data_IF_441903189146
#
_entry.id   IF_441903189146
#
_cell.length_a   1.000
_cell.length_b   1.000
_cell.length_c   1.000
_cell.angle_alpha   90.00
_cell.angle_beta   90.00
_cell.angle_gamma   90.00
#
_symmetry.space_group_name_H-M   'P 1'
#
loop_
_entity.id
_entity.type
_entity.pdbx_description
1 polymer ?
#
# COMPACT_ATOMS: atom_id res chain seq x y z
N UNK A 1 -6.54 -15.65 11.05
CA UNK A 1 -6.67 -15.36 13.31
C UNK A 1 -7.64 -15.00 13.26
N UNK A 2 -8.99 -15.49 14.29
CA UNK A 2 -10.16 -15.24 14.57
C UNK A 2 -9.81 -14.05 15.09
N UNK A 3 -11.53 -12.90 15.45
CA UNK A 3 -11.24 -11.79 15.92
C UNK A 3 -11.55 -12.06 17.62
N UNK A 4 -11.33 -13.54 18.01
CA UNK A 4 -11.90 -13.53 19.30
C UNK A 4 -11.21 -12.53 21.05
N UNK A 5 -9.78 -12.36 20.28
CA UNK A 5 -8.91 -12.28 21.45
C UNK A 5 -9.30 -10.52 21.61
N UNK A 6 -9.53 -9.74 21.01
CA UNK A 6 -9.61 -8.37 20.60
C UNK A 6 -10.91 -8.17 21.60
N UNK A 7 -11.60 -8.04 21.33
CA UNK A 7 -13.12 -8.35 22.12
C UNK A 7 -13.08 -8.12 23.62
N UNK A 8 -12.15 -8.90 24.10
CA UNK A 8 -11.69 -8.99 25.16
C UNK A 8 -11.68 -7.72 26.48
N UNK A 9 -10.37 -7.26 25.31
CA UNK A 9 -9.54 -5.83 26.19
C UNK A 9 -10.06 -4.73 25.53
N UNK A 10 -11.20 -4.30 24.43
CA UNK A 10 -12.46 -3.59 24.72
C UNK A 10 -12.90 -3.45 25.99
N UNK A 11 -13.80 -4.71 26.42
CA UNK A 11 -14.83 -5.01 27.34
C UNK A 11 -14.00 -4.41 28.77
N UNK A 12 -12.78 -4.98 28.85
CA UNK A 12 -11.73 -5.07 29.75
C UNK A 12 -11.50 -3.15 30.35
N UNK A 13 -11.49 -2.71 29.24
CA UNK A 13 -11.37 -1.03 28.98
C UNK A 13 -12.90 -0.34 29.41
N UNK A 14 -13.44 -0.76 29.03
CA UNK A 14 -15.06 -0.19 29.35
C UNK A 14 -14.98 -0.26 31.34
N UNK A 15 -14.78 -1.69 31.31
CA UNK A 15 -15.36 -1.92 32.41
C UNK A 15 -13.71 -1.34 33.71
N UNK A 16 -12.73 -1.01 33.42
CA UNK A 16 -12.11 -0.32 33.93
C UNK A 16 -12.43 1.23 34.83
N UNK A 17 -14.11 1.59 33.89
CA UNK A 17 -14.56 3.01 34.38
C UNK A 17 -13.40 4.09 33.91
N UNK A 18 -12.53 3.91 33.13
CA UNK A 18 -11.69 5.03 32.81
C UNK A 18 -12.01 5.21 31.23
N UNK A 19 -13.00 4.25 30.66
CA UNK A 19 -13.12 4.14 29.15
C UNK A 19 -14.36 4.20 28.72
N UNK A 20 -15.21 5.23 28.48
CA UNK A 20 -16.67 5.24 29.28
C UNK A 20 -17.26 4.83 27.82
N UNK A 21 -16.52 4.98 26.67
CA UNK A 21 -16.75 4.50 24.98
C UNK A 21 -15.46 4.05 24.50
N UNK A 22 -15.72 2.55 24.28
CA UNK A 22 -15.13 2.37 22.98
C UNK A 22 -15.44 1.59 22.05
N UNK A 23 -15.16 2.41 20.88
CA UNK A 23 -15.91 1.62 19.49
C UNK A 23 -15.08 0.85 18.60
N UNK A 24 -14.78 0.27 18.43
CA UNK A 24 -13.99 -0.80 17.16
C UNK A 24 -15.06 -0.50 16.22
N UNK A 25 -14.52 -0.39 15.25
CA UNK A 25 -14.95 -0.54 13.85
C UNK A 25 -13.48 -1.19 12.81
N UNK A 26 -14.19 -2.76 12.66
CA UNK A 26 -13.54 -3.23 11.92
C UNK A 26 -13.71 -2.73 10.29
N UNK A 27 -11.84 -3.07 9.88
CA UNK A 27 -11.24 -2.18 9.02
C UNK A 27 -10.83 -0.74 9.44
N UNK A 28 -10.63 -0.31 10.57
CA UNK A 28 -10.47 0.97 10.13
C UNK A 28 -8.07 0.79 10.52
N UNK A 29 -7.82 1.29 9.47
CA UNK A 29 -6.40 1.42 10.10
C UNK A 29 -5.62 1.99 11.25
N UNK A 30 -6.24 3.02 10.86
CA UNK A 30 -5.95 4.01 12.34
C UNK A 30 -6.54 3.96 13.50
N UNK A 31 -6.16 4.14 14.41
CA UNK A 31 -7.14 3.93 15.61
C UNK A 31 -7.07 5.48 16.62
N UNK A 32 -7.63 6.44 17.81
CA UNK A 32 -7.34 6.89 18.83
C UNK A 32 -7.81 6.42 19.74
N UNK A 33 -6.57 6.77 20.46
CA UNK A 33 -7.23 6.33 22.38
C UNK A 33 -6.94 7.65 23.18
N UNK A 34 -7.73 7.67 23.78
CA UNK A 34 -8.11 8.76 24.91
C UNK A 34 -8.28 8.35 25.97
N UNK A 35 -7.41 9.08 26.95
CA UNK A 35 -6.64 9.00 28.26
C UNK A 35 -7.08 10.13 28.49
N UNK A 36 -7.86 10.34 30.12
CA UNK A 36 -7.99 11.46 30.67
C UNK A 36 -7.84 11.56 31.94
N UNK A 37 -7.31 12.45 32.42
CA UNK A 37 -7.26 12.85 34.28
C UNK A 37 -7.70 14.41 34.26
N UNK A 38 -8.07 14.07 35.69
CA UNK A 38 -7.96 15.43 36.06
C UNK A 38 -7.74 16.09 37.45
N UNK A 39 -7.53 17.14 37.55
CA UNK A 39 -7.07 17.88 39.10
C UNK A 39 -8.09 18.76 39.10
N UNK A 40 -8.34 19.52 40.63
CA UNK A 40 -9.35 20.64 40.86
C UNK A 40 -9.68 22.14 39.83
N UNK A 41 -8.54 21.58 38.85
CA UNK A 41 -8.07 23.20 38.29
C UNK A 41 -8.01 22.54 36.43
N UNK A 42 -7.56 21.38 36.23
CA UNK A 42 -7.36 21.33 35.21
C UNK A 42 -7.99 19.73 34.55
N UNK A 43 -8.17 19.92 33.52
CA UNK A 43 -8.49 18.53 32.79
C UNK A 43 -7.50 18.14 31.89
N UNK A 44 -6.40 17.06 31.98
CA UNK A 44 -5.43 16.50 31.00
C UNK A 44 -6.39 15.74 30.29
N UNK A 45 -5.84 15.31 28.87
CA UNK A 45 -6.26 14.37 27.94
C UNK A 45 -5.22 13.90 26.74
N UNK A 46 -4.77 12.83 27.01
CA UNK A 46 -3.84 11.74 26.00
C UNK A 46 -4.33 11.43 24.87
N UNK A 47 -4.31 11.82 23.42
CA UNK A 47 -4.67 11.10 22.41
C UNK A 47 -3.50 10.50 21.67
N UNK A 48 -3.46 8.92 22.19
CA UNK A 48 -2.46 8.18 21.63
C UNK A 48 -3.29 7.82 19.95
N UNK A 49 -2.59 8.44 18.46
CA UNK A 49 -2.83 7.96 17.23
C UNK A 49 -1.98 6.54 17.07
N UNK A 50 -2.39 5.63 16.43
CA UNK A 50 -2.01 4.35 16.45
C UNK A 50 -2.27 3.71 14.96
N UNK A 51 -1.62 3.40 14.67
CA UNK A 51 -1.98 2.38 12.94
C UNK A 51 -1.90 1.03 12.76
N UNK A 52 -3.11 -0.12 12.92
CA UNK A 52 -3.03 -1.36 13.63
C UNK A 52 -2.39 -1.72 14.41
N UNK A 53 -2.61 -0.72 15.92
CA UNK A 53 -2.36 -1.09 17.22
C UNK A 53 -0.80 -1.12 17.31
N UNK A 54 -0.23 -0.29 16.64
CA UNK A 54 1.36 0.04 16.48
C UNK A 54 1.27 1.85 16.69
N UNK A 55 1.74 2.48 18.09
CA UNK A 55 1.73 3.68 18.33
C UNK A 55 2.74 4.43 17.37
N UNK A 56 1.94 5.62 16.87
CA UNK A 56 2.74 6.55 16.21
C UNK A 56 2.73 8.17 17.06
N UNK A 57 1.80 8.42 17.89
CA UNK A 57 2.06 10.02 18.16
C UNK A 57 0.94 9.80 19.20
N UNK A 58 1.67 10.88 20.48
CA UNK A 58 0.83 10.91 21.56
C UNK A 58 0.11 12.40 21.54
N UNK A 59 -0.95 13.22 21.29
CA UNK A 59 -1.06 14.65 21.54
C UNK A 59 -1.56 14.99 22.75
N UNK A 60 -0.72 15.66 23.35
CA UNK A 60 -1.52 16.08 24.96
C UNK A 60 -2.01 17.50 25.06
N UNK A 61 -3.40 17.51 25.63
CA UNK A 61 -3.98 18.56 25.75
C UNK A 61 -4.42 18.93 27.40
N UNK A 62 -4.56 20.24 27.69
CA UNK A 62 -4.62 20.73 28.98
C UNK A 62 -5.68 21.85 28.74
N UNK A 63 -6.74 21.36 29.77
CA UNK A 63 -7.81 22.67 29.72
C UNK A 63 -8.77 22.90 31.37
N UNK A 64 -8.94 24.21 30.97
CA UNK A 64 -9.25 24.48 32.64
C UNK A 64 -10.85 23.50 32.59
N UNK A 65 -10.93 22.92 34.15
CA UNK A 65 -12.09 22.37 34.69
C UNK A 65 -13.73 23.24 34.62
N UNK A 66 -13.50 24.38 34.34
CA UNK A 66 -14.27 25.49 34.21
C UNK A 66 -15.16 25.23 32.68
N UNK A 67 -14.03 24.43 31.76
CA UNK A 67 -14.52 24.76 30.49
C UNK A 67 -15.18 23.02 30.12
N UNK A 68 -15.25 22.28 30.95
CA UNK A 68 -16.24 21.17 31.09
C UNK A 68 -17.24 21.32 29.81
N UNK A 69 -18.37 22.07 30.39
CA UNK A 69 -19.15 21.77 29.17
C UNK A 69 -19.68 22.13 27.57
N UNK A 70 -18.07 22.63 27.11
CA UNK A 70 -17.43 22.72 25.56
C UNK A 70 -15.88 21.42 25.17
N UNK A 71 -15.48 20.82 26.55
CA UNK A 71 -14.61 20.13 26.62
C UNK A 71 -14.16 19.08 24.47
N UNK A 72 -15.42 18.80 23.95
CA UNK A 72 -15.23 17.57 23.57
C UNK A 72 -15.08 18.21 22.19
N UNK A 73 -15.76 19.58 21.74
CA UNK A 73 -15.82 20.43 20.64
C UNK A 73 -14.40 21.23 20.67
N UNK A 74 -13.55 21.48 21.85
CA UNK A 74 -12.53 22.48 21.92
C UNK A 74 -11.32 21.06 21.94
N UNK A 75 -11.35 19.97 22.02
CA UNK A 75 -10.85 18.77 22.25
C UNK A 75 -10.97 18.19 20.46
N UNK A 76 -11.94 17.91 20.37
CA UNK A 76 -11.61 17.61 18.72
C UNK A 76 -11.13 18.62 17.40
N UNK A 77 -11.48 20.02 18.15
CA UNK A 77 -10.97 21.31 17.22
C UNK A 77 -9.32 21.44 17.14
N UNK A 78 -9.01 21.39 18.74
CA UNK A 78 -7.16 20.97 18.92
C UNK A 78 -6.82 19.83 17.99
N UNK A 79 -7.34 18.53 18.23
CA UNK A 79 -6.63 17.55 17.50
C UNK A 79 -6.63 17.59 16.23
N UNK A 80 -8.00 18.35 15.40
CA UNK A 80 -7.82 18.87 14.37
C UNK A 80 -7.19 19.07 13.77
N UNK A 81 -6.37 20.24 14.01
CA UNK A 81 -5.75 20.97 13.50
C UNK A 81 -4.19 20.57 14.17
N UNK A 82 -3.84 19.87 15.18
CA UNK A 82 -2.74 19.35 15.35
C UNK A 82 -2.65 18.10 14.19
N UNK A 83 -3.30 17.25 13.94
CA UNK A 83 -3.06 16.20 13.32
C UNK A 83 -3.10 16.47 11.67
N UNK A 84 -4.08 17.44 11.32
CA UNK A 84 -3.11 18.15 9.99
C UNK A 84 -2.21 19.13 9.98
N UNK A 85 -1.91 19.72 11.14
CA UNK A 85 -0.28 20.73 11.20
C UNK A 85 0.84 19.54 10.87
N UNK A 86 0.25 18.18 11.13
CA UNK A 86 1.23 17.48 11.12
C UNK A 86 1.42 16.35 10.08
N UNK A 87 0.48 16.46 9.39
CA UNK A 87 0.01 14.96 8.32
C UNK A 87 0.00 13.86 8.61
N UNK A 88 -0.73 13.86 10.02
CA UNK A 88 -0.40 12.63 10.42
C UNK A 88 -1.18 11.55 9.74
N UNK A 89 -1.89 11.36 8.89
CA UNK A 89 -2.10 10.38 7.87
C UNK A 89 -1.54 10.22 6.53
N UNK A 90 -0.66 11.21 6.34
CA UNK A 90 0.11 10.96 5.30
C UNK A 90 0.72 9.63 4.96
N UNK A 91 0.96 9.16 3.65
CA UNK A 91 2.35 7.77 3.69
C UNK A 91 3.37 8.31 4.33
N UNK A 92 3.66 9.65 4.34
CA UNK A 92 5.42 10.01 4.65
C UNK A 92 5.18 9.90 6.30
N UNK A 93 4.41 10.35 6.62
CA UNK A 93 4.13 10.71 8.16
C UNK A 93 4.02 9.28 8.73
N UNK A 94 3.28 8.35 8.37
CA UNK A 94 3.29 6.82 8.48
C UNK A 94 4.60 5.87 8.61
N UNK A 95 5.63 6.36 6.97
CA UNK A 95 6.47 5.72 6.57
C UNK A 95 7.78 5.84 7.73
N UNK A 96 7.59 7.35 8.18
CA UNK A 96 8.54 7.87 9.30
C UNK A 96 8.85 7.56 10.82
N UNK A 97 7.15 7.36 11.14
CA UNK A 97 6.78 7.00 12.31
C UNK A 97 7.00 5.52 12.50
N UNK A 98 6.79 4.24 11.51
CA UNK A 98 7.20 3.03 11.42
C UNK A 98 8.47 2.37 11.08
N UNK A 99 9.43 3.44 10.71
CA UNK A 99 10.51 3.41 10.10
C UNK A 99 10.80 2.05 8.72
N UNK A 100 9.23 2.56 8.37
CA UNK A 100 9.36 1.95 6.89
C UNK A 100 9.88 2.69 5.70
N UNK A 101 9.97 2.08 4.13
CA UNK A 101 10.05 2.86 3.29
C UNK A 101 9.29 4.08 3.10
N UNK A 102 9.83 5.40 2.64
CA UNK A 102 9.52 6.44 2.03
C UNK A 102 9.18 6.61 0.41
N UNK A 103 8.27 5.80 -0.12
CA UNK A 103 7.95 5.66 -1.54
C UNK A 103 8.23 7.48 -2.26
N UNK A 104 7.64 8.26 -1.26
CA UNK A 104 7.99 9.87 -2.13
C UNK A 104 9.32 10.24 -2.07
N UNK A 105 10.16 9.71 -1.45
CA UNK A 105 11.18 10.54 -1.50
C UNK A 105 12.56 9.54 -2.27
N UNK A 106 12.10 8.06 -1.88
CA UNK A 106 13.11 7.04 -2.46
C UNK A 106 13.09 6.46 -3.58
N UNK A 107 11.61 6.29 -3.51
CA UNK A 107 11.06 5.72 -5.82
C UNK A 107 11.46 7.19 -6.51
N UNK A 108 12.14 6.49 -7.13
CA UNK A 108 12.83 7.63 -8.53
C UNK A 108 12.60 6.70 -9.73
N UNK A 109 11.62 7.28 -10.71
CA UNK A 109 11.47 6.89 -12.18
C UNK A 109 11.60 8.01 -13.23
N UNK A 110 12.25 7.24 -13.96
CA UNK A 110 12.44 8.33 -15.45
C UNK A 110 11.08 9.25 -15.89
N UNK A 111 10.56 10.60 -16.15
CA UNK A 111 9.51 10.83 -16.86
C UNK A 111 9.02 10.43 -17.80
N UNK A 112 9.71 9.63 -18.58
CA UNK A 112 9.39 9.18 -19.67
C UNK A 112 10.32 8.34 -20.58
N UNK A 113 9.48 6.71 -20.73
CA UNK A 113 10.37 5.78 -21.27
C UNK A 113 9.45 5.54 -22.77
N UNK A 114 10.07 4.75 -23.52
CA UNK A 114 9.82 4.34 -24.74
C UNK A 114 8.65 5.02 -25.36
N UNK A 115 8.43 6.52 -25.36
CA UNK A 115 7.34 7.31 -25.88
C UNK A 115 6.03 7.30 -24.93
N UNK A 116 6.24 6.86 -24.02
CA UNK A 116 5.45 6.68 -22.96
C UNK A 116 5.69 7.79 -21.92
N UNK A 117 4.39 8.42 -21.31
CA UNK A 117 5.32 9.86 -20.12
C UNK A 117 4.27 9.48 -18.54
N UNK A 118 5.30 9.52 -17.22
CA UNK A 118 4.90 9.46 -16.35
C UNK A 118 4.04 10.62 -16.08
N UNK A 119 2.51 9.66 -15.78
CA UNK A 119 1.29 10.65 -15.49
C UNK A 119 0.83 10.89 -13.99
N UNK A 120 1.10 9.87 -13.55
CA UNK A 120 0.83 10.02 -11.74
C UNK A 120 1.48 8.78 -10.88
N UNK A 121 1.98 9.66 -9.91
CA UNK A 121 2.76 8.45 -8.80
C UNK A 121 1.28 8.65 -7.73
N UNK A 122 1.09 7.61 -7.33
CA UNK A 122 0.46 7.33 -5.88
C UNK A 122 1.07 6.36 -5.11
N UNK A 123 1.51 6.96 -3.63
CA UNK A 123 1.51 6.35 -2.95
C UNK A 123 0.60 6.21 -1.64
N UNK A 124 0.81 4.71 -1.77
CA UNK A 124 -0.46 4.33 -0.56
C UNK A 124 0.02 4.55 0.87
N UNK A 125 -0.91 4.46 1.84
CA UNK A 125 -0.72 4.98 3.49
C UNK A 125 -0.09 3.71 3.74
N UNK A 126 -0.56 2.56 3.27
CA UNK A 126 -0.51 1.38 3.90
C UNK A 126 0.90 0.93 3.72
N UNK A 127 1.73 0.50 4.28
CA UNK A 127 3.32 0.36 4.38
C UNK A 127 3.46 -0.92 3.06
N UNK A 128 2.37 -1.75 3.10
CA UNK A 128 2.01 -2.90 2.77
C UNK A 128 1.86 -3.08 0.97
N UNK A 129 1.34 -1.92 1.05
CA UNK A 129 0.87 -1.80 -0.65
C UNK A 129 1.79 -0.46 -1.59
N UNK A 130 2.78 0.01 -0.95
CA UNK A 130 4.03 0.37 -1.53
C UNK A 130 3.87 1.53 -2.34
N UNK A 131 3.72 1.93 -4.06
CA UNK A 131 3.78 2.99 -4.67
C UNK A 131 3.19 2.41 -5.51
N UNK A 132 2.26 3.25 -6.84
CA UNK A 132 2.17 2.80 -8.10
C UNK A 132 2.49 3.77 -8.89
N UNK A 133 3.28 4.01 -10.40
CA UNK A 133 3.06 4.98 -11.34
C UNK A 133 2.41 4.37 -12.35
N UNK A 134 1.70 5.55 -13.03
CA UNK A 134 0.79 5.06 -14.11
C UNK A 134 1.53 6.11 -15.21
N UNK A 135 2.43 5.15 -16.36
CA UNK A 135 2.44 5.57 -17.36
C UNK A 135 1.33 5.68 -18.83
N UNK A 136 1.51 6.65 -20.00
CA UNK A 136 0.50 6.73 -20.58
C UNK A 136 1.44 6.95 -21.97
N UNK A 137 1.16 6.69 -23.25
CA UNK A 137 1.48 7.44 -24.27
C UNK A 137 0.28 8.04 -24.88
N UNK A 138 0.69 9.65 -25.43
CA UNK A 138 0.19 10.81 -25.85
C UNK A 138 -0.45 10.57 -26.80
N UNK A 139 0.19 9.75 -27.76
CA UNK A 139 -0.39 9.45 -29.07
C UNK A 139 -1.87 8.60 -28.97
N UNK A 140 -1.97 7.62 -28.06
CA UNK A 140 -2.99 6.43 -27.51
C UNK A 140 -3.75 6.62 -26.06
N UNK A 141 -4.47 7.64 -25.99
CA UNK A 141 -5.33 7.68 -24.94
C UNK A 141 -5.27 6.43 -24.39
N UNK A 142 -6.00 5.56 -25.05
CA UNK A 142 -6.03 4.13 -24.08
C UNK A 142 -4.95 3.43 -23.45
N UNK A 143 -3.42 3.95 -24.22
CA UNK A 143 -2.88 2.72 -23.75
C UNK A 143 -2.11 3.40 -22.39
N UNK A 144 -1.93 2.12 -21.62
CA UNK A 144 -1.64 3.00 -20.51
C UNK A 144 -0.45 1.65 -19.82
N UNK A 145 0.28 2.16 -19.01
CA UNK A 145 1.73 0.73 -18.22
C UNK A 145 1.61 1.44 -16.39
N UNK A 146 0.88 0.84 -16.22
CA UNK A 146 1.06 0.75 -14.67
C UNK A 146 2.35 0.28 -13.85
N UNK A 147 3.15 0.93 -13.02
CA UNK A 147 4.18 -0.27 -12.14
C UNK A 147 3.87 -0.19 -10.73
N UNK A 148 3.43 -0.92 -9.71
CA UNK A 148 3.15 -1.38 -8.81
C UNK A 148 4.69 -1.58 -8.32
N UNK A 149 5.22 -0.98 -7.14
CA UNK A 149 6.52 -1.27 -6.27
C UNK A 149 5.79 -1.70 -4.82
N UNK A 150 6.11 -2.39 -4.37
CA UNK A 150 5.32 -3.35 -2.67
C UNK A 150 5.83 -4.48 -2.19
N UNK A 151 6.24 -3.86 -0.96
CA UNK A 151 7.60 -4.82 -0.23
C UNK A 151 6.89 -6.43 -0.51
N UNK A 152 7.73 -7.47 0.14
CA UNK A 152 7.32 -8.81 0.02
C UNK A 152 7.15 -8.67 1.48
N UNK A 153 6.11 -9.34 1.93
CA UNK A 153 5.58 -9.78 3.29
C UNK A 153 6.63 -11.04 4.08
N UNK A 154 6.69 -11.72 2.83
CA UNK A 154 7.46 -12.73 3.18
C UNK A 154 9.00 -12.96 3.97
N UNK A 155 8.99 -14.26 5.07
CA UNK A 155 9.92 -13.91 5.81
C UNK A 155 11.33 -14.52 5.25
N UNK A 156 11.36 -15.24 4.37
CA UNK A 156 12.08 -16.17 3.46
C UNK A 156 12.20 -15.51 2.10
N UNK A 157 12.97 -14.57 1.71
CA UNK A 157 13.35 -14.02 0.23
C UNK A 157 14.14 -14.97 -0.65
N UNK A 158 15.05 -16.00 -0.32
CA UNK A 158 15.90 -17.06 -1.24
C UNK A 158 14.95 -17.35 -2.14
N UNK A 159 13.28 -17.96 -2.10
CA UNK A 159 13.25 -18.52 -3.51
C UNK A 159 12.68 -17.90 -4.12
N UNK A 160 12.79 -16.68 -5.07
CA UNK A 160 12.38 -15.84 -5.53
C UNK A 160 11.41 -16.44 -6.78
N UNK A 161 11.58 -17.25 -7.53
CA UNK A 161 10.52 -18.07 -8.36
C UNK A 161 9.19 -18.66 -7.58
N UNK A 162 9.62 -18.92 -6.40
CA UNK A 162 8.44 -19.38 -5.69
C UNK A 162 7.53 -18.22 -5.02
N UNK A 163 8.07 -16.91 -4.50
CA UNK A 163 7.12 -16.04 -4.42
C UNK A 163 6.71 -15.31 -5.81
N UNK A 164 7.11 -15.27 -6.61
CA UNK A 164 6.95 -14.43 -8.29
C UNK A 164 5.98 -15.06 -8.77
N UNK A 165 5.82 -17.13 -8.29
CA UNK A 165 4.50 -17.71 -8.27
C UNK A 165 3.32 -18.07 -7.39
N UNK A 166 3.71 -17.74 -6.19
CA UNK A 166 2.20 -16.42 -5.61
C UNK A 166 2.08 -15.42 -6.24
N UNK A 167 2.52 -14.82 -6.25
CA UNK A 167 1.86 -13.25 -7.15
C UNK A 167 1.50 -13.45 -8.12
N UNK A 168 1.47 -14.56 -9.13
CA UNK A 168 0.94 -14.70 -10.21
C UNK A 168 -0.08 -15.29 -10.11
N UNK A 169 -0.24 -16.51 -9.37
CA UNK A 169 -1.48 -17.17 -8.85
C UNK A 169 -2.60 -16.26 -8.12
N UNK A 170 -1.88 -15.11 -7.10
CA UNK A 170 -3.04 -13.89 -7.01
C UNK A 170 -3.50 -13.84 -7.61
N UNK A 171 -2.68 -13.18 -8.82
CA UNK A 171 -3.67 -12.49 -9.90
C UNK A 171 -4.23 -13.34 -10.47
N UNK A 172 -4.11 -14.63 -11.33
CA UNK A 172 -4.59 -15.22 -11.88
C UNK A 172 -5.94 -15.75 -10.56
N UNK A 173 -6.37 -16.08 -9.63
CA UNK A 173 -7.23 -15.77 -8.83
C UNK A 173 -8.29 -14.50 -9.11
N UNK A 174 -7.48 -13.10 -8.92
CA UNK A 174 -8.15 -12.24 -8.83
C UNK A 174 -9.00 -11.86 -10.27
N UNK A 175 -8.54 -12.16 -11.16
CA UNK A 175 -9.18 -11.63 -12.45
C UNK A 175 -10.38 -12.53 -12.68
N UNK A 176 -9.87 -14.08 -12.70
CA UNK A 176 -10.72 -15.27 -12.74
C UNK A 176 -12.38 -14.87 -11.65
N UNK A 177 -12.17 -14.27 -10.40
CA UNK A 177 -13.06 -13.80 -9.06
C UNK A 177 -14.00 -12.60 -10.25
N UNK A 178 -12.74 -11.51 -10.58
CA UNK A 178 -13.02 -10.28 -11.32
C UNK A 178 -13.95 -10.32 -12.27
N UNK A 179 -14.05 -10.98 -13.23
CA UNK A 179 -14.25 -11.51 -14.82
C UNK A 179 -15.53 -12.65 -14.40
N UNK A 180 -15.76 -12.95 -13.33
CA UNK A 180 -16.92 -13.99 -12.50
C UNK A 180 -18.22 -13.05 -12.02
N UNK A 181 -17.39 -12.23 -11.50
CA UNK A 181 -18.43 -11.11 -10.53
C UNK A 181 -19.11 -10.02 -11.83
N UNK A 182 -18.17 -9.70 -12.68
CA UNK A 182 -19.08 -8.98 -13.53
C UNK A 182 -19.47 -9.60 -14.84
N UNK A 183 -19.44 -10.81 -14.79
CA UNK A 183 -20.14 -11.73 -16.05
C UNK A 183 -19.82 -11.27 -17.25
N UNK A 184 -18.34 -11.22 -17.38
CA UNK A 184 -17.77 -10.82 -18.34
C UNK A 184 -17.37 -12.04 -19.16
N UNK A 185 -17.09 -11.93 -20.67
CA UNK A 185 -16.69 -12.75 -21.55
C UNK A 185 -15.69 -14.06 -20.82
N UNK A 186 -15.22 -15.27 -21.47
CA UNK A 186 -14.55 -15.64 -20.70
C UNK A 186 -12.96 -15.08 -20.98
N UNK A 187 -12.16 -15.01 -19.84
CA UNK A 187 -10.75 -14.67 -19.83
C UNK A 187 -10.23 -16.09 -19.72
N UNK A 188 -8.97 -15.74 -20.88
CA UNK A 188 -8.22 -16.28 -21.30
C UNK A 188 -6.58 -15.94 -20.84
N UNK A 189 -5.79 -16.78 -20.26
CA UNK A 189 -4.48 -16.32 -19.93
C UNK A 189 -3.38 -17.30 -20.08
N UNK A 190 -2.41 -16.75 -20.78
CA UNK A 190 -1.12 -17.54 -21.05
C UNK A 190 -0.14 -18.19 -19.93
N UNK A 191 0.16 -19.38 -19.77
CA UNK A 191 1.20 -19.30 -18.76
C UNK A 191 2.49 -18.73 -18.69
N UNK A 192 2.75 -18.65 -17.68
CA UNK A 192 4.18 -17.71 -16.95
C UNK A 192 5.11 -18.38 -17.79
N UNK A 193 5.77 -17.15 -18.52
CA UNK A 193 6.92 -17.35 -19.41
C UNK A 193 7.94 -16.39 -18.64
N UNK A 194 8.92 -17.22 -18.63
CA UNK A 194 10.07 -16.84 -17.97
C UNK A 194 10.95 -15.28 -18.97
N UNK A 195 11.22 -14.35 -17.84
CA UNK A 195 12.27 -12.86 -18.86
C UNK A 195 13.47 -12.82 -18.41
N UNK A 196 14.15 -13.11 -19.02
CA UNK A 196 15.42 -12.57 -18.61
C UNK A 196 16.63 -11.86 -19.19
N UNK A 197 17.53 -10.48 -18.98
CA UNK A 197 18.32 -10.02 -19.97
C UNK A 197 19.06 -9.46 -18.81
N UNK A 198 20.24 -8.88 -19.86
CA UNK A 198 21.38 -7.98 -18.85
C UNK A 198 21.28 -6.69 -19.44
N UNK A 199 21.79 -6.10 -18.24
CA UNK A 199 21.60 -4.63 -18.85
C UNK A 199 22.29 -3.48 -17.90
N UNK A 200 23.27 -3.02 -18.22
CA UNK A 200 24.36 -1.90 -17.16
C UNK A 200 25.22 -2.93 -16.67
N UNK A 201 25.41 -4.07 -16.83
CA UNK A 201 25.72 -5.34 -15.77
C UNK A 201 25.25 -5.61 -14.88
N UNK A 202 24.05 -5.31 -14.55
CA UNK A 202 22.57 -5.88 -13.89
C UNK A 202 21.98 -7.04 -14.57
N UNK A 203 22.03 -8.09 -14.04
CA UNK A 203 20.65 -9.12 -14.41
C UNK A 203 20.05 -8.87 -13.84
N UNK A 204 18.46 -8.70 -14.53
CA UNK A 204 17.27 -8.84 -14.59
C UNK A 204 16.85 -10.17 -14.91
N UNK A 205 16.01 -10.69 -13.92
CA UNK A 205 14.95 -11.54 -13.81
C UNK A 205 13.65 -11.86 -13.25
N UNK A 206 12.83 -12.27 -14.37
CA UNK A 206 11.14 -12.20 -13.84
C UNK A 206 10.29 -12.84 -14.71
N UNK A 207 9.06 -13.27 -14.68
CA UNK A 207 7.77 -13.61 -15.42
C UNK A 207 6.99 -12.55 -15.87
N UNK A 208 6.21 -13.14 -17.01
CA UNK A 208 5.16 -12.46 -17.40
C UNK A 208 4.46 -13.56 -17.94
N UNK A 209 2.77 -12.93 -17.96
CA UNK A 209 2.19 -13.51 -18.60
C UNK A 209 1.10 -12.61 -19.50
N UNK A 210 -0.09 -13.14 -20.65
CA UNK A 210 -0.73 -12.09 -21.23
C UNK A 210 -2.19 -12.42 -20.92
N UNK A 211 -2.89 -11.63 -20.51
CA UNK A 211 -4.67 -11.93 -20.19
C UNK A 211 -4.94 -11.17 -21.96
N UNK A 212 -6.56 -11.97 -22.06
CA UNK A 212 -7.35 -11.43 -22.85
C UNK A 212 -8.68 -12.05 -22.62
N UNK A 213 -9.61 -10.88 -23.02
CA UNK A 213 -11.24 -11.57 -23.20
C UNK A 213 -11.66 -11.08 -24.77
N UNK A 214 -11.69 -11.74 -25.30
CA UNK A 214 -12.41 -12.06 -26.26
C UNK A 214 -13.84 -12.27 -27.06
N UNK A 215 -14.21 -11.83 -27.96
CA UNK A 215 -15.86 -11.70 -27.49
C UNK A 215 -16.23 -11.07 -29.11
N UNK A 216 -17.28 -11.82 -30.10
CA UNK A 216 -17.68 -11.17 -30.94
C UNK A 216 -18.85 -9.97 -30.89
N UNK A 217 -19.09 -9.73 -29.68
CA UNK A 217 -19.94 -8.78 -29.12
C UNK A 217 -19.25 -7.56 -28.82
N UNK A 218 -17.73 -7.38 -28.53
CA UNK A 218 -17.35 -6.33 -27.78
C UNK A 218 -16.06 -5.80 -27.89
N UNK A 219 -15.36 -4.78 -27.84
CA UNK A 219 -13.69 -4.93 -28.46
C UNK A 219 -13.51 -5.49 -27.71
N UNK A 220 -12.12 -6.29 -27.78
CA UNK A 220 -11.05 -7.39 -27.53
C UNK A 220 -10.71 -6.56 -26.33
N UNK A 221 -10.79 -6.85 -25.21
CA UNK A 221 -9.67 -6.67 -24.03
C UNK A 221 -8.23 -7.27 -23.91
N UNK A 222 -6.96 -6.71 -24.06
CA UNK A 222 -5.81 -7.47 -23.78
C UNK A 222 -5.00 -6.70 -22.38
N UNK A 223 -4.46 -7.17 -22.02
CA UNK A 223 -3.27 -6.81 -20.98
C UNK A 223 -2.05 -7.62 -20.40
N UNK A 224 -1.12 -7.38 -20.36
CA UNK A 224 0.44 -8.10 -20.14
C UNK A 224 0.60 -7.57 -18.65
N UNK A 225 0.55 -8.65 -17.96
CA UNK A 225 1.50 -8.24 -16.51
C UNK A 225 2.92 -9.15 -16.65
N UNK A 226 3.98 -8.44 -15.94
CA UNK A 226 5.53 -8.80 -15.61
C UNK A 226 5.54 -8.39 -13.94
N UNK A 227 6.40 -9.17 -13.64
CA UNK A 227 6.84 -9.72 -12.47
C UNK A 227 8.17 -9.66 -11.99
N UNK A 228 8.78 -8.76 -11.21
CA UNK A 228 10.10 -8.55 -11.11
C UNK A 228 10.29 -8.87 -9.53
N UNK A 229 11.55 -9.26 -8.85
CA UNK A 229 11.98 -9.03 -7.41
C UNK A 229 13.05 -7.98 -7.36
N UNK A 230 13.25 -6.59 -6.87
CA UNK A 230 14.12 -5.73 -6.71
C UNK A 230 13.91 -5.45 -5.25
N UNK A 231 15.64 -5.57 -4.73
CA UNK A 231 15.41 -5.56 -3.22
C UNK A 231 14.88 -6.67 -2.57
N UNK A 232 13.81 -6.34 -2.04
CA UNK A 232 13.06 -7.01 -0.90
C UNK A 232 11.67 -6.52 -1.54
N UNK A 233 11.01 -6.10 -2.76
CA UNK A 233 9.88 -5.87 -3.41
C UNK A 233 9.72 -6.61 -4.60
N UNK A 234 8.35 -6.25 -5.06
CA UNK A 234 7.71 -6.90 -6.04
C UNK A 234 7.73 -5.90 -6.74
N UNK A 235 8.22 -5.73 -8.08
CA UNK A 235 8.08 -4.52 -9.11
C UNK A 235 6.66 -5.40 -10.08
N UNK A 236 5.61 -4.54 -9.95
CA UNK A 236 4.97 -5.33 -11.31
C UNK A 236 4.34 -4.45 -12.27
N UNK A 237 4.71 -4.67 -13.47
CA UNK A 237 4.14 -3.61 -14.71
C UNK A 237 2.77 -4.54 -15.27
N UNK A 238 1.28 -3.78 -15.18
CA UNK A 238 0.47 -4.08 -15.37
C UNK A 238 0.10 -2.84 -17.09
N UNK A 239 -0.12 -3.92 -18.43
CA UNK A 239 -0.54 -2.90 -19.14
C UNK A 239 -1.59 -3.23 -19.66
N UNK A 240 -2.37 -2.23 -20.86
CA UNK A 240 -3.54 -2.45 -21.69
C UNK A 240 -3.33 -3.28 -22.97
N UNK A 241 -2.40 -3.82 -23.12
CA UNK A 241 -1.42 -4.66 -24.55
C UNK A 241 -1.38 -5.90 -24.12
N UNK A 242 -0.94 -6.31 -25.35
CA UNK A 242 -0.10 -7.67 -25.13
C UNK A 242 1.88 -7.22 -25.02
N UNK A 243 2.21 -8.50 -24.45
CA UNK A 243 3.34 -8.49 -23.72
C UNK A 243 4.88 -8.27 -25.12
N UNK A 244 4.16 -8.42 -26.29
CA UNK A 244 5.36 -8.37 -27.03
C UNK A 244 5.58 -6.82 -27.54
N UNK A 245 4.61 -6.07 -27.41
CA UNK A 245 4.47 -4.63 -27.31
C UNK A 245 5.30 -4.19 -25.98
N UNK A 246 4.72 -4.63 -24.69
CA UNK A 246 4.85 -3.85 -23.87
C UNK A 246 6.95 -4.27 -23.17
N UNK A 247 7.65 -5.70 -23.35
CA UNK A 247 8.52 -5.80 -23.45
C UNK A 247 9.63 -4.91 -23.36
N UNK A 248 9.44 -4.10 -24.82
CA UNK A 248 10.40 -2.98 -24.97
C UNK A 248 10.62 -1.45 -23.56
N UNK A 249 9.39 -1.30 -23.41
CA UNK A 249 9.40 -0.58 -22.05
C UNK A 249 9.69 -1.27 -21.17
N UNK A 250 9.45 -2.37 -20.48
CA UNK A 250 9.49 -2.57 -19.40
C UNK A 250 11.20 -2.89 -19.47
N UNK A 251 12.51 -3.57 -20.29
CA UNK A 251 13.32 -3.88 -20.65
C UNK A 251 13.99 -2.30 -20.13
N UNK A 252 13.32 -1.35 -20.83
CA UNK A 252 13.69 0.14 -20.33
C UNK A 252 14.07 1.11 -19.22
N UNK A 253 12.68 0.43 -18.48
CA UNK A 253 12.33 1.23 -17.45
C UNK A 253 12.91 0.47 -16.16
N UNK A 254 12.75 -0.96 -15.70
CA UNK A 254 12.97 -1.50 -14.74
C UNK A 254 14.54 -0.91 -14.13
N UNK A 255 15.58 -1.08 -14.84
CA UNK A 255 17.04 -0.50 -15.44
C UNK A 255 17.42 0.85 -14.46
N UNK A 256 16.43 1.53 -14.89
CA UNK A 256 16.13 3.38 -14.55
C UNK A 256 15.82 3.49 -13.58
N UNK A 257 15.10 2.75 -12.82
CA UNK A 257 13.94 3.12 -11.64
C UNK A 257 14.68 2.71 -10.51
N UNK A 258 14.63 3.59 -9.58
CA UNK A 258 15.47 3.42 -8.23
C UNK A 258 14.60 2.93 -7.35
N UNK A 259 14.19 1.57 -7.07
CA UNK A 259 13.58 1.03 -5.99
C UNK A 259 14.14 1.10 -4.47
N UNK A 260 13.53 1.69 -3.40
CA UNK A 260 13.54 1.32 -2.35
C UNK A 260 14.48 -0.03 -1.67
N UNK A 261 16.16 -0.08 -0.71
CA UNK A 261 16.04 -0.76 -0.24
C UNK A 261 15.16 -1.07 0.76
N UNK A 262 15.35 -2.23 1.71
CA UNK A 262 14.43 -2.84 2.52
C UNK A 262 14.22 -1.91 3.76
N UNK A 263 13.12 -1.78 4.46
CA UNK A 263 13.25 -0.73 5.23
C UNK A 263 13.75 -1.41 6.71
N UNK A 264 13.36 -0.22 7.76
CA UNK A 264 13.85 -1.18 9.17
C UNK A 264 12.58 -2.01 9.86
N UNK A 265 11.13 -1.47 9.40
CA UNK A 265 10.58 -2.09 9.63
C UNK A 265 9.71 -3.43 9.15
N UNK A 266 10.33 -3.68 7.78
CA UNK A 266 10.11 -5.08 7.02
C UNK A 266 11.41 -5.98 7.71
N UNK A 267 12.63 -5.25 7.81
CA UNK A 267 13.64 -6.12 8.00
C UNK A 267 13.16 -6.75 9.78
N UNK A 268 12.02 -5.69 10.18
CA UNK A 268 11.97 -6.53 11.91
C UNK A 268 10.59 -7.62 11.65
N UNK A 269 9.76 -6.86 10.78
CA UNK A 269 9.10 -8.52 10.18
C UNK A 269 9.03 -9.54 10.28
N UNK A 270 10.07 -9.78 9.57
CA UNK A 270 10.94 -10.82 8.94
C UNK A 270 11.74 -11.49 10.07
N UNK A 271 12.07 -10.93 10.84
CA UNK A 271 12.88 -11.69 12.09
C UNK A 271 11.94 -12.70 13.03
N UNK A 272 12.19 -13.94 13.04
CA UNK A 272 11.06 -14.75 13.74
C UNK A 272 11.17 -14.00 15.84
#
# INVERSE_FOLDING_TARGET
MTPTHLIGIAQQLQDSGGFPLVSEHPGADYEFLLARARNDNHIFIHVLLAWQGLPLHTYKYQFETAQTPFLDVALTKALLKDVKQDNAFSASYLAKALDADNYTADLWAPAQIAGFHLSHKRVYNDPFQGSALTYKNPDFNSDKIEVSIYPIPASDLSNRAALIAEETNKLRDNLFEFARQHQLPPLTMTADTSINWTQQGLDFQGYYLDASIISADSEPFYAAYFFFIQQDKIVKFTTTFPSDIAVNFVKQALPQMQIPEESAFMARLRRP
#
